data_IF_542865266064
#
_entry.id   IF_542865266064
#
_cell.length_a   1.000
_cell.length_b   1.000
_cell.length_c   1.000
_cell.angle_alpha   90.00
_cell.angle_beta   90.00
_cell.angle_gamma   90.00
#
_symmetry.space_group_name_H-M   'P 1'
#
loop_
_entity.id
_entity.type
_entity.pdbx_description
1 polymer ?
#
# COMPACT_ATOMS: atom_id res chain seq x y z
N UNK A 1 -41.97 -31.66 23.59
CA UNK A 1 -41.29 -30.67 24.89
C UNK A 1 -39.70 -30.38 24.00
N UNK A 2 -40.12 -28.61 23.52
CA UNK A 2 -38.59 -28.07 23.27
C UNK A 2 -37.95 -27.34 24.89
N UNK A 3 -37.09 -28.24 25.14
CA UNK A 3 -36.62 -27.06 26.39
C UNK A 3 -35.00 -26.55 25.94
N UNK A 4 -34.88 -25.58 24.52
CA UNK A 4 -33.78 -24.85 24.72
C UNK A 4 -34.38 -23.61 24.54
N UNK A 5 -34.68 -22.82 25.52
CA UNK A 5 -35.14 -21.39 25.75
C UNK A 5 -33.53 -20.71 25.29
N UNK A 6 -33.38 -20.18 23.99
CA UNK A 6 -32.59 -19.06 24.05
C UNK A 6 -32.40 -18.09 24.90
N UNK A 7 -30.78 -18.26 25.15
CA UNK A 7 -30.87 -17.19 26.61
C UNK A 7 -29.97 -16.06 25.10
N UNK A 8 -31.21 -15.54 25.32
CA UNK A 8 -30.38 -13.63 24.43
C UNK A 8 -29.29 -13.07 25.92
N UNK A 9 -28.05 -12.88 25.07
CA UNK A 9 -26.80 -12.67 25.24
C UNK A 9 -27.42 -11.35 26.49
N UNK A 10 -27.11 -11.60 28.58
CA UNK A 10 -27.24 -10.39 29.05
C UNK A 10 -25.88 -9.55 29.13
N UNK A 11 -25.73 -9.62 27.76
CA UNK A 11 -24.12 -8.77 27.58
C UNK A 11 -24.97 -7.33 28.07
N UNK A 12 -24.05 -6.04 27.96
CA UNK A 12 -24.45 -5.28 27.98
C UNK A 12 -24.09 -4.47 26.17
N UNK A 13 -24.85 -3.98 25.75
CA UNK A 13 -24.50 -3.61 24.46
C UNK A 13 -23.20 -2.97 23.97
N UNK A 14 -22.69 -3.48 22.88
CA UNK A 14 -21.28 -3.05 22.47
C UNK A 14 -21.28 -2.03 22.71
N UNK A 15 -20.05 -1.62 23.04
CA UNK A 15 -19.71 -0.07 22.84
C UNK A 15 -19.60 0.41 21.04
N UNK A 16 -20.11 1.31 20.99
CA UNK A 16 -19.89 2.09 19.78
C UNK A 16 -18.16 2.27 19.24
N UNK A 17 -18.09 2.62 17.86
CA UNK A 17 -16.45 2.51 17.42
C UNK A 17 -16.16 4.03 17.84
N UNK A 18 -14.36 4.13 18.59
CA UNK A 18 -14.09 5.73 18.75
C UNK A 18 -14.36 6.41 17.47
N UNK A 19 -14.52 8.05 17.59
CA UNK A 19 -14.35 8.65 16.39
C UNK A 19 -12.98 8.73 15.99
N UNK A 20 -12.28 9.17 14.23
CA UNK A 20 -11.14 9.54 14.35
C UNK A 20 -10.73 10.73 15.31
N UNK A 21 -11.31 11.61 15.44
CA UNK A 21 -10.92 12.87 16.24
C UNK A 21 -9.87 12.31 17.51
N UNK A 22 -10.93 11.42 18.42
CA UNK A 22 -10.58 10.74 19.80
C UNK A 22 -9.11 9.52 19.06
N UNK A 23 -9.22 9.55 18.16
CA UNK A 23 -7.93 8.44 17.74
C UNK A 23 -6.86 9.22 17.73
N UNK A 24 -7.31 10.52 17.28
CA UNK A 24 -5.91 11.27 16.43
C UNK A 24 -5.34 12.14 18.17
N UNK A 25 -6.35 12.42 18.95
CA UNK A 25 -6.41 13.06 20.11
C UNK A 25 -5.12 12.04 21.20
N UNK A 26 -5.39 10.96 21.11
CA UNK A 26 -4.75 9.71 21.74
C UNK A 26 -3.45 9.42 21.06
N UNK A 27 -3.17 9.77 19.60
CA UNK A 27 -2.24 9.70 19.20
C UNK A 27 -1.25 10.86 19.62
N UNK A 28 -1.60 11.96 19.82
CA UNK A 28 -1.06 13.57 20.10
C UNK A 28 -1.00 13.52 21.45
N UNK A 29 -1.23 12.83 21.99
CA UNK A 29 -1.03 12.53 23.76
C UNK A 29 -0.39 11.47 24.57
N UNK A 30 0.01 10.84 23.05
CA UNK A 30 0.51 9.26 23.38
C UNK A 30 1.71 9.28 24.18
N UNK A 31 2.44 8.73 24.91
CA UNK A 31 4.09 8.84 25.63
C UNK A 31 4.59 8.03 24.57
N UNK A 32 6.10 8.68 24.51
CA UNK A 32 7.57 7.66 23.83
C UNK A 32 7.23 5.86 24.38
N UNK A 33 7.04 5.76 25.56
CA UNK A 33 7.19 4.40 26.09
C UNK A 33 5.61 3.80 26.34
N UNK A 34 4.66 4.46 25.25
CA UNK A 34 3.43 4.03 25.45
C UNK A 34 3.13 2.51 24.86
N UNK A 35 2.75 1.88 26.04
CA UNK A 35 2.72 -0.16 25.80
C UNK A 35 1.58 -0.40 24.29
N UNK A 36 0.42 0.22 23.93
CA UNK A 36 0.55 0.28 22.29
C UNK A 36 1.54 0.60 21.30
N UNK A 37 2.38 1.01 21.72
CA UNK A 37 3.71 1.63 20.25
C UNK A 37 4.76 0.54 21.13
N UNK A 38 4.83 0.22 22.19
CA UNK A 38 5.98 -1.32 22.31
C UNK A 38 6.00 -2.46 21.41
N UNK A 39 6.18 -2.02 19.87
CA UNK A 39 5.74 -3.12 19.14
C UNK A 39 7.14 -3.89 20.15
N UNK A 40 7.17 -5.33 20.48
CA UNK A 40 7.85 -6.24 21.08
C UNK A 40 8.55 -7.10 19.42
N UNK A 41 10.14 -6.08 19.35
CA UNK A 41 10.93 -6.75 18.76
C UNK A 41 11.01 -7.97 18.85
N UNK A 42 10.51 -9.14 19.80
CA UNK A 42 11.05 -10.72 19.57
C UNK A 42 10.24 -11.31 18.78
N UNK A 43 9.72 -10.66 18.00
CA UNK A 43 8.28 -11.80 17.25
C UNK A 43 8.43 -10.94 15.90
N UNK A 44 8.78 -10.36 14.96
CA UNK A 44 8.34 -9.50 13.92
C UNK A 44 10.08 -10.10 13.42
N UNK A 45 10.49 -11.01 13.08
CA UNK A 45 11.51 -11.48 11.47
C UNK A 45 11.41 -10.78 10.47
N UNK A 46 10.55 -9.73 10.12
CA UNK A 46 10.21 -9.24 8.77
C UNK A 46 9.95 -7.50 9.06
N UNK A 47 10.73 -6.61 10.23
CA UNK A 47 10.61 -5.59 10.69
C UNK A 47 11.81 -5.06 9.60
N UNK A 48 11.76 -4.37 8.36
CA UNK A 48 13.16 -3.32 7.89
C UNK A 48 13.69 -2.54 8.66
N UNK A 49 14.50 -2.60 9.69
CA UNK A 49 15.40 -1.74 10.40
C UNK A 49 15.85 -0.91 8.93
N UNK A 50 15.42 -0.09 8.62
CA UNK A 50 15.56 1.24 8.31
C UNK A 50 16.96 1.98 9.39
N UNK A 51 16.76 1.53 10.69
CA UNK A 51 17.88 1.88 11.08
C UNK A 51 19.22 2.06 10.70
N UNK A 52 19.93 3.17 10.80
CA UNK A 52 21.44 3.23 10.66
C UNK A 52 22.16 2.78 11.44
N UNK A 53 23.51 1.59 10.77
CA UNK A 53 24.47 1.27 11.69
C UNK A 53 24.79 0.98 12.79
N UNK A 54 23.78 0.87 14.29
CA UNK A 54 24.18 1.00 15.77
C UNK A 54 25.75 0.60 16.43
N UNK A 55 26.01 0.06 15.09
CA UNK A 55 27.84 -0.10 15.47
C UNK A 55 28.72 0.33 14.04
N UNK A 56 29.26 1.56 14.40
CA UNK A 56 30.31 2.15 12.78
C UNK A 56 31.43 1.36 12.65
N UNK A 57 31.52 0.51 13.91
CA UNK A 57 33.19 -0.55 13.97
C UNK A 57 32.75 -1.91 13.71
N UNK A 58 31.47 -2.25 12.75
CA UNK A 58 31.23 -3.28 12.39
C UNK A 58 31.02 -2.99 10.79
N UNK A 59 32.48 -3.57 10.02
CA UNK A 59 32.66 -3.28 8.96
C UNK A 59 31.74 -4.53 8.08
N UNK A 60 31.34 -5.50 8.67
CA UNK A 60 30.83 -6.52 7.91
C UNK A 60 28.85 -6.12 8.07
N UNK A 61 28.38 -5.34 8.31
CA UNK A 61 27.45 -5.14 8.32
C UNK A 61 27.37 -3.67 7.70
N UNK A 62 28.22 -2.73 7.63
CA UNK A 62 28.03 -2.28 6.64
C UNK A 62 28.11 -2.25 5.26
N UNK A 63 28.83 -3.54 4.81
CA UNK A 63 29.04 -4.21 3.81
C UNK A 63 27.86 -4.52 3.04
N UNK A 64 27.23 -5.61 4.05
CA UNK A 64 26.11 -6.22 3.79
C UNK A 64 25.19 -5.16 3.41
N UNK A 65 24.68 -3.92 4.12
CA UNK A 65 24.35 -2.84 3.75
C UNK A 65 24.35 -2.52 2.69
N UNK A 66 25.65 -1.96 2.16
CA UNK A 66 25.83 -1.23 0.82
C UNK A 66 25.57 -2.13 0.07
N UNK A 67 25.60 -3.74 -0.24
CA UNK A 67 25.23 -4.46 -0.95
C UNK A 67 23.59 -4.50 -1.02
N UNK A 68 22.94 -4.51 -0.33
CA UNK A 68 21.65 -3.89 -0.09
C UNK A 68 20.86 -3.20 -1.04
N UNK A 69 21.79 -1.81 -1.18
CA UNK A 69 21.06 -0.59 -1.54
C UNK A 69 21.82 -1.13 -3.10
N UNK A 70 23.32 -1.59 -3.41
CA UNK A 70 23.27 -1.56 -5.06
C UNK A 70 22.37 -2.65 -5.15
N UNK A 71 21.63 -3.60 -4.82
CA UNK A 71 20.95 -4.66 -5.39
C UNK A 71 19.49 -4.14 -5.49
N UNK A 72 18.93 -3.08 -4.43
CA UNK A 72 17.71 -2.43 -4.39
C UNK A 72 17.70 -1.78 -5.77
N UNK A 73 19.11 -0.83 -5.81
CA UNK A 73 19.12 0.50 -7.08
C UNK A 73 19.02 -0.30 -8.47
N UNK A 74 19.34 -1.58 -8.92
CA UNK A 74 19.24 -2.69 -9.53
C UNK A 74 17.91 -2.98 -9.78
N UNK A 75 17.23 -3.42 -8.99
CA UNK A 75 15.26 -3.56 -8.84
C UNK A 75 14.70 -2.68 -9.41
N UNK A 76 15.09 -1.17 -8.90
CA UNK A 76 14.58 0.46 -8.95
C UNK A 76 14.71 0.64 -10.61
N UNK A 77 15.77 0.02 -11.22
CA UNK A 77 15.90 0.26 -12.47
C UNK A 77 15.21 -0.68 -13.39
N UNK A 78 15.08 -1.58 -13.10
CA UNK A 78 14.40 -2.73 -13.98
C UNK A 78 13.02 -2.27 -14.00
N UNK A 79 12.75 -2.15 -12.95
CA UNK A 79 11.21 -1.36 -12.45
C UNK A 79 11.02 -0.13 -13.61
N UNK A 80 12.01 0.58 -13.44
CA UNK A 80 11.45 2.28 -14.05
C UNK A 80 11.46 1.35 -15.38
N UNK A 81 12.26 0.85 -15.85
CA UNK A 81 12.09 0.38 -17.61
C UNK A 81 10.52 -0.41 -17.84
N UNK A 82 10.11 -1.57 -17.01
CA UNK A 82 9.29 -1.96 -17.33
C UNK A 82 7.87 -0.79 -17.45
N UNK A 83 8.23 0.24 -16.48
CA UNK A 83 6.87 1.23 -16.44
C UNK A 83 7.06 2.05 -17.25
N UNK A 84 8.09 2.16 -18.28
CA UNK A 84 8.37 3.17 -19.54
C UNK A 84 7.59 2.80 -20.73
N UNK A 85 8.07 1.12 -20.31
CA UNK A 85 7.62 0.61 -21.63
C UNK A 85 5.87 0.03 -21.26
N UNK A 86 4.86 -0.12 -20.40
CA UNK A 86 4.10 -0.36 -20.01
C UNK A 86 3.20 1.01 -20.09
N UNK A 87 3.63 2.21 -20.04
CA UNK A 87 3.24 4.03 -20.31
C UNK A 87 3.41 4.23 -21.91
N UNK A 88 4.86 3.41 -22.44
CA UNK A 88 4.62 3.57 -24.23
C UNK A 88 3.67 2.82 -24.62
N UNK A 89 3.55 1.68 -24.22
CA UNK A 89 1.71 0.74 -24.73
C UNK A 89 1.03 1.26 -24.42
N UNK A 90 0.62 1.75 -23.40
CA UNK A 90 -0.26 2.51 -23.34
C UNK A 90 -0.93 3.70 -24.47
N UNK A 91 -0.16 4.28 -24.35
CA UNK A 91 -0.24 5.68 -25.05
C UNK A 91 -0.36 5.10 -26.59
N UNK A 92 0.09 4.20 -27.51
CA UNK A 92 0.00 3.59 -28.52
C UNK A 92 -1.67 2.98 -28.47
N UNK A 93 -1.46 2.77 -27.52
CA UNK A 93 -3.34 2.44 -27.51
C UNK A 93 -4.62 3.00 -27.04
N UNK A 94 -3.94 4.14 -26.68
CA UNK A 94 -4.64 5.37 -26.44
C UNK A 94 -4.75 6.51 -27.77
N UNK A 95 -3.64 6.02 -28.63
CA UNK A 95 -3.79 6.83 -29.76
C UNK A 95 -5.13 6.32 -30.95
N UNK A 96 -4.37 4.83 -31.02
CA UNK A 96 -5.36 3.98 -31.70
C UNK A 96 -7.09 3.82 -31.43
N UNK A 97 -7.15 3.91 -30.25
CA UNK A 97 -8.71 4.46 -29.61
C UNK A 97 -9.40 5.60 -30.19
N UNK A 98 -8.48 6.51 -29.84
CA UNK A 98 -9.08 7.92 -30.77
C UNK A 98 -8.98 8.21 -32.18
N UNK A 99 -7.84 7.07 -32.63
CA UNK A 99 -8.42 7.31 -34.45
C UNK A 99 -9.38 6.36 -34.93
N UNK A 100 -10.11 5.18 -34.12
CA UNK A 100 -10.91 4.08 -34.55
C UNK A 100 -12.40 5.28 -34.11
N UNK A 101 -12.27 5.85 -33.09
CA UNK A 101 -13.44 6.57 -32.40
C UNK A 101 -13.57 7.58 -33.43
N UNK A 102 -12.51 8.18 -34.13
CA UNK A 102 -12.63 9.23 -35.17
C UNK A 102 -13.69 8.77 -36.35
N UNK A 103 -12.90 7.37 -36.91
CA UNK A 103 -13.22 7.08 -38.23
C UNK A 103 -14.51 6.57 -38.26
N UNK A 104 -15.36 6.08 -36.73
CA UNK A 104 -16.73 5.91 -36.90
C UNK A 104 -17.74 6.92 -36.66
N UNK A 105 -17.01 8.06 -36.21
CA UNK A 105 -17.68 9.24 -36.52
C UNK A 105 -17.83 9.95 -37.74
N UNK A 106 -16.59 9.90 -38.39
CA UNK A 106 -16.78 10.54 -39.98
C UNK A 106 -18.01 9.10 -40.92
N UNK A 107 -17.27 7.89 -40.59
CA UNK A 107 -18.58 7.17 -40.71
C UNK A 107 -19.61 6.93 -40.87
N UNK A 108 -20.28 7.23 -39.44
CA UNK A 108 -21.86 7.65 -39.12
C UNK A 108 -22.38 9.21 -39.71
N UNK A 109 -21.84 10.23 -39.62
CA UNK A 109 -21.41 11.18 -40.77
C UNK A 109 -21.84 11.08 -42.03
N UNK A 110 -21.36 10.92 -42.68
CA UNK A 110 -21.20 9.96 -44.43
C UNK A 110 -22.42 9.44 -44.69
N UNK A 111 -23.21 8.43 -43.64
CA UNK A 111 -24.55 7.82 -43.96
C UNK A 111 -25.61 8.84 -43.28
N UNK A 112 -25.65 10.07 -42.35
CA UNK A 112 -26.74 11.15 -42.52
C UNK A 112 -26.63 12.10 -43.42
N UNK A 113 -25.74 12.10 -44.26
CA UNK A 113 -25.50 13.35 -45.50
C UNK A 113 -26.20 12.59 -46.45
N UNK A 114 -26.51 11.14 -46.97
CA UNK A 114 -26.98 10.67 -47.57
C UNK A 114 -28.71 10.71 -47.59
#
# INVERSE_FOLDING_TARGET
>A
MNMFGGKKSNLPPRPSLPLGEQIMEDLQNAKSNDVAFNINYKNDNKQYNLHFPTNVNDAETIYRQARRYLDGIEQLKVLSESLNQEQSALQVSYEEIVKLAQEIRDQAQAVLVK
#
